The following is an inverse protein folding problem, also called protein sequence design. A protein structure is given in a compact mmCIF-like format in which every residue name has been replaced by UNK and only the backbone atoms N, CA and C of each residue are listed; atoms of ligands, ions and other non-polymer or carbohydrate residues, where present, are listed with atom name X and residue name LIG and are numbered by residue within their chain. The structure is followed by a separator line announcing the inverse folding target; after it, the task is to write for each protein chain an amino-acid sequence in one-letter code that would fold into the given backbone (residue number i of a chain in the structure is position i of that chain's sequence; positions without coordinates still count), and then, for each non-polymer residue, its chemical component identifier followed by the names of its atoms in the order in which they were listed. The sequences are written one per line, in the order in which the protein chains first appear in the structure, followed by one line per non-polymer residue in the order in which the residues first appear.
data_IF_309153491867
#
_entry.id   IF_309153491867
#
_cell.length_a   1.000
_cell.length_b   1.000
_cell.length_c   1.000
_cell.angle_alpha   90.00
_cell.angle_beta   90.00
_cell.angle_gamma   90.00
#
_symmetry.space_group_name_H-M   'P 1'
#
loop_
_entity.id
_entity.type
_entity.pdbx_description
1 polymer ?
#
# COMPACT_ATOMS: atom_id res chain seq x y z
N UNK A 1 -27.01 41.20 -11.29
CA UNK A 1 -26.02 40.12 -10.98
C UNK A 1 -26.73 39.47 -9.71
N UNK A 2 -27.84 38.39 -10.14
CA UNK A 2 -28.45 38.03 -8.44
C UNK A 2 -27.78 36.39 -8.48
N UNK A 3 -27.82 36.93 -7.03
CA UNK A 3 -26.60 35.57 -6.56
C UNK A 3 -28.18 34.94 -5.28
N UNK A 4 -28.65 34.25 -6.34
CA UNK A 4 -29.90 33.16 -5.81
C UNK A 4 -28.88 32.41 -4.73
N UNK A 5 -29.63 32.88 -3.24
CA UNK A 5 -29.19 32.00 -2.15
C UNK A 5 -29.96 31.00 -2.02
N UNK A 6 -28.97 29.79 -2.17
CA UNK A 6 -30.01 28.19 -2.29
C UNK A 6 -29.42 28.25 -0.68
N UNK A 7 -31.38 28.06 -0.25
CA UNK A 7 -31.05 27.79 1.14
C UNK A 7 -31.51 25.90 1.38
N UNK A 8 -30.27 25.86 2.18
CA UNK A 8 -30.54 24.68 2.24
C UNK A 8 -31.11 24.18 3.48
N UNK A 9 -32.34 22.64 3.18
CA UNK A 9 -32.78 22.25 4.29
C UNK A 9 -31.96 21.83 4.91
N UNK A 10 -32.57 22.19 6.27
CA UNK A 10 -31.98 21.71 7.61
C UNK A 10 -31.84 20.27 7.97
N UNK A 11 -30.42 19.55 7.47
CA UNK A 11 -30.21 18.57 8.04
C UNK A 11 -30.64 18.29 9.57
N UNK A 12 -31.14 17.22 9.88
CA UNK A 12 -31.79 17.07 11.72
C UNK A 12 -30.06 16.54 11.69
N UNK A 13 -29.28 16.98 12.72
CA UNK A 13 -28.19 15.54 13.10
C UNK A 13 -28.57 14.24 13.35
N UNK A 14 -27.36 13.51 12.99
CA UNK A 14 -27.31 12.12 12.92
C UNK A 14 -27.66 11.59 14.31
N UNK A 15 -28.76 10.55 14.62
CA UNK A 15 -28.85 11.03 16.34
C UNK A 15 -27.29 9.80 16.61
N UNK A 16 -26.21 9.52 16.94
CA UNK A 16 -25.54 8.75 17.30
C UNK A 16 -25.56 8.66 18.50
N UNK A 17 -25.70 7.20 18.86
CA UNK A 17 -25.54 6.96 20.86
C UNK A 17 -24.78 6.14 20.65
N UNK A 18 -23.64 6.42 21.16
CA UNK A 18 -22.29 5.39 21.60
C UNK A 18 -22.78 4.40 21.53
N UNK A 19 -22.26 3.12 20.83
CA UNK A 19 -22.36 1.58 21.52
C UNK A 19 -23.28 0.95 20.54
N UNK A 20 -23.93 1.52 19.79
CA UNK A 20 -24.81 1.45 18.68
C UNK A 20 -24.46 1.67 17.64
N UNK A 21 -24.07 0.54 16.34
CA UNK A 21 -23.87 0.89 15.14
C UNK A 21 -24.67 1.26 14.49
N UNK A 22 -24.03 2.11 13.85
CA UNK A 22 -24.54 3.98 12.70
C UNK A 22 -25.56 3.20 11.88
N UNK A 23 -26.95 3.94 11.77
CA UNK A 23 -28.33 3.72 11.34
C UNK A 23 -28.75 4.70 10.63
N UNK A 24 -29.15 4.80 9.75
CA UNK A 24 -29.79 6.05 8.73
C UNK A 24 -31.52 5.72 9.24
N UNK A 25 -32.03 6.80 8.91
CA UNK A 25 -33.47 6.47 8.75
C UNK A 25 -34.37 6.76 7.82
N UNK A 26 -35.11 5.97 7.95
CA UNK A 26 -36.28 6.03 6.31
C UNK A 26 -36.30 7.82 6.00
N UNK A 27 -36.13 8.68 7.05
CA UNK A 27 -36.74 9.88 6.61
C UNK A 27 -35.70 10.52 6.14
N UNK A 28 -34.36 10.71 6.40
CA UNK A 28 -32.99 10.71 6.11
C UNK A 28 -32.64 10.36 4.89
N UNK A 29 -32.91 9.54 4.46
CA UNK A 29 -33.12 8.52 3.26
C UNK A 29 -34.36 9.11 2.00
N UNK A 30 -35.07 9.70 2.41
CA UNK A 30 -36.53 10.35 1.47
C UNK A 30 -35.66 11.83 1.37
N UNK A 31 -35.13 12.57 2.73
CA UNK A 31 -34.27 13.70 2.37
C UNK A 31 -33.50 13.78 0.73
N UNK A 32 -32.31 12.24 1.26
CA UNK A 32 -31.06 12.26 0.33
C UNK A 32 -31.40 12.29 -0.73
N UNK A 33 -32.72 11.08 -1.00
CA UNK A 33 -33.29 10.93 -2.76
C UNK A 33 -34.47 11.86 -3.22
N UNK A 34 -34.70 12.62 -2.52
CA UNK A 34 -35.73 13.88 -2.78
C UNK A 34 -37.19 12.79 -3.38
N UNK A 35 -37.25 11.98 -2.19
CA UNK A 35 -38.43 10.88 -2.13
C UNK A 35 -39.52 11.67 -1.23
N UNK A 36 -40.76 11.15 -1.88
CA UNK A 36 -41.71 11.18 -0.65
C UNK A 36 -41.68 10.40 0.29
N UNK A 37 -41.80 10.35 1.94
CA UNK A 37 -41.14 9.34 2.67
C UNK A 37 -42.01 8.36 2.73
N UNK A 38 -43.31 8.46 2.52
CA UNK A 38 -44.48 7.14 2.04
C UNK A 38 -43.77 6.33 1.06
N UNK A 39 -43.16 7.33 0.10
CA UNK A 39 -42.62 6.12 -0.95
C UNK A 39 -41.01 4.83 -0.57
N UNK A 40 -40.53 5.90 0.48
CA UNK A 40 -39.55 5.56 1.05
C UNK A 40 -40.16 3.91 1.67
N UNK A 41 -41.11 4.19 2.66
CA UNK A 41 -41.50 3.19 3.50
C UNK A 41 -42.40 1.80 2.56
N UNK A 42 -42.68 2.19 1.62
CA UNK A 42 -43.18 1.29 0.66
C UNK A 42 -42.16 0.55 0.14
N UNK A 43 -41.27 1.22 -0.69
CA UNK A 43 -40.18 0.59 -0.45
C UNK A 43 -38.90 -0.35 0.14
N UNK A 44 -39.13 -0.02 1.28
CA UNK A 44 -38.20 -0.68 2.27
C UNK A 44 -39.41 -2.44 2.63
N UNK A 45 -40.48 -2.36 2.65
CA UNK A 45 -41.13 -3.26 3.16
C UNK A 45 -41.38 -4.31 1.81
N UNK A 46 -41.74 -3.61 0.31
CA UNK A 46 -41.47 -4.63 -0.71
C UNK A 46 -39.94 -4.85 -0.73
N UNK A 47 -38.83 -4.24 -0.67
CA UNK A 47 -37.75 -5.11 -0.64
C UNK A 47 -37.39 -6.07 0.62
N UNK A 48 -38.10 -5.61 1.77
CA UNK A 48 -38.16 -6.88 2.92
C UNK A 48 -38.59 -8.24 2.82
N UNK A 49 -39.92 -7.70 1.95
CA UNK A 49 -40.89 -9.04 1.24
C UNK A 49 -40.35 -9.65 0.10
N UNK A 50 -39.26 -9.43 -0.31
CA UNK A 50 -38.55 -10.19 -1.72
C UNK A 50 -36.93 -10.31 -1.03
N UNK A 51 -37.37 -10.63 0.35
CA UNK A 51 -35.79 -10.70 1.08
C UNK A 51 -34.63 -10.30 0.60
N UNK A 52 -34.80 -8.83 0.27
CA UNK A 52 -33.41 -7.81 -0.55
C UNK A 52 -32.58 -7.35 0.89
N UNK A 53 -33.42 -7.16 1.27
CA UNK A 53 -32.75 -6.29 3.08
C UNK A 53 -33.38 -7.29 3.97
N UNK A 54 -33.14 -7.03 5.46
CA UNK A 54 -33.59 -7.75 6.55
C UNK A 54 -34.76 -6.64 7.07
N UNK A 55 -35.35 -7.15 7.62
CA UNK A 55 -36.83 -6.01 8.20
C UNK A 55 -35.89 -5.63 9.09
N UNK A 56 -36.11 -3.85 8.67
CA UNK A 56 -35.40 -2.85 9.31
C UNK A 56 -36.00 -2.79 10.71
N UNK A 57 -35.82 -2.23 11.99
CA UNK A 57 -36.48 -2.10 12.92
C UNK A 57 -37.32 -0.92 13.08
N UNK A 58 -38.23 -0.64 13.52
CA UNK A 58 -39.10 0.06 13.55
C UNK A 58 -38.73 1.43 14.93
N UNK A 59 -38.51 2.76 14.25
CA UNK A 59 -38.36 3.58 15.80
C UNK A 59 -39.48 5.11 15.23
N UNK A 60 -39.29 5.93 16.37
CA UNK A 60 -40.31 6.80 16.17
C UNK A 60 -39.39 8.55 16.45
N UNK A 61 -39.48 9.48 15.46
CA UNK A 61 -39.06 10.72 15.24
C UNK A 61 -39.91 11.32 15.45
N UNK A 62 -39.79 12.47 16.94
CA UNK A 62 -39.95 13.64 16.77
C UNK A 62 -40.01 14.74 16.00
N UNK A 63 -41.22 15.71 15.38
CA UNK A 63 -40.88 16.48 14.52
C UNK A 63 -42.09 17.48 14.52
N UNK A 64 -41.90 19.03 14.04
CA UNK A 64 -42.66 19.73 14.44
C UNK A 64 -43.44 20.53 13.27
N UNK A 65 -44.98 20.12 13.54
CA UNK A 65 -45.21 20.83 12.59
C UNK A 65 -44.98 22.65 11.72
N UNK A 66 -45.14 22.87 11.15
CA UNK A 66 -45.30 23.81 10.51
C UNK A 66 -46.24 25.15 11.46
N UNK A 67 -46.82 24.07 12.28
CA UNK A 67 -48.07 24.95 13.48
C UNK A 67 -47.78 24.68 14.51
N UNK A 68 -46.09 24.51 14.76
CA UNK A 68 -45.54 24.08 15.86
C UNK A 68 -45.95 22.96 17.30
N UNK A 69 -46.55 22.21 16.46
CA UNK A 69 -47.36 20.71 17.26
C UNK A 69 -46.03 19.36 17.44
N UNK A 70 -45.95 19.25 18.05
CA UNK A 70 -44.85 18.00 17.95
C UNK A 70 -45.67 16.73 17.61
N UNK A 71 -45.36 16.07 16.18
CA UNK A 71 -45.96 14.88 15.37
C UNK A 71 -44.90 13.72 15.70
N UNK A 72 -45.01 12.85 16.56
CA UNK A 72 -44.72 11.36 16.14
C UNK A 72 -44.39 10.63 15.23
N UNK A 73 -43.37 10.44 14.18
CA UNK A 73 -43.56 10.48 12.80
C UNK A 73 -42.70 8.66 13.42
N UNK A 74 -43.42 7.62 12.76
CA UNK A 74 -42.99 6.14 12.89
C UNK A 74 -41.58 6.32 11.62
N UNK A 75 -40.56 5.54 11.99
CA UNK A 75 -38.93 5.63 10.64
C UNK A 75 -38.73 4.28 11.04
N UNK A 76 -38.21 3.99 9.83
CA UNK A 76 -37.20 2.57 10.05
C UNK A 76 -36.04 3.00 9.94
N UNK A 77 -35.23 2.34 11.10
CA UNK A 77 -33.88 2.39 11.23
C UNK A 77 -33.14 1.76 9.86
N UNK A 78 -32.29 1.80 9.49
CA UNK A 78 -31.92 0.93 7.98
C UNK A 78 -30.33 0.98 8.50
N UNK A 79 -29.93 -0.18 8.15
CA UNK A 79 -28.21 -0.48 8.35
C UNK A 79 -27.54 -0.12 7.45
N UNK A 80 -26.47 0.51 7.29
CA UNK A 80 -25.83 1.21 6.11
C UNK A 80 -25.92 0.14 4.83
N UNK A 81 -25.69 -1.41 4.75
CA UNK A 81 -25.96 -2.18 3.70
C UNK A 81 -26.86 -1.91 3.26
N UNK A 82 -28.44 -1.86 3.32
CA UNK A 82 -29.46 -1.82 3.15
C UNK A 82 -29.72 -0.47 2.91
N UNK A 83 -29.10 0.16 3.28
CA UNK A 83 -29.50 2.00 3.32
C UNK A 83 -28.79 2.05 1.58
N UNK A 84 -28.00 1.70 1.25
CA UNK A 84 -27.49 1.34 -0.92
C UNK A 84 -28.60 0.43 -1.09
N UNK A 85 -28.81 -0.42 -0.86
CA UNK A 85 -29.84 -0.98 -1.96
C UNK A 85 -31.31 -0.11 -2.18
N UNK A 86 -31.71 0.17 -0.92
CA UNK A 86 -32.82 1.07 -0.94
C UNK A 86 -32.62 2.46 -1.93
N UNK A 87 -31.23 2.97 -1.92
CA UNK A 87 -30.79 4.41 -2.46
C UNK A 87 -31.15 3.97 -3.95
N UNK A 88 -30.04 2.84 -4.27
CA UNK A 88 -30.64 2.11 -5.39
C UNK A 88 -31.33 2.18 -6.37
N UNK A 89 -32.72 1.41 -5.45
CA UNK A 89 -34.07 1.28 -6.07
C UNK A 89 -34.71 2.97 -6.25
N UNK A 90 -34.78 3.74 -5.32
CA UNK A 90 -35.50 5.01 -5.57
C UNK A 90 -34.61 5.83 -6.48
N UNK A 91 -33.20 5.51 -6.80
CA UNK A 91 -32.89 7.00 -7.60
C UNK A 91 -31.94 6.25 -8.82
N UNK A 92 -32.87 5.85 -9.93
CA UNK A 92 -32.30 5.44 -11.38
C UNK A 92 -31.17 6.16 -11.92
N UNK A 93 -31.32 7.45 -11.25
CA UNK A 93 -29.87 8.40 -11.89
C UNK A 93 -28.56 7.47 -11.27
N UNK A 94 -28.70 8.00 -9.74
CA UNK A 94 -27.16 6.54 -9.39
C UNK A 94 -27.33 5.69 -9.97
N UNK A 95 -28.23 4.76 -10.15
CA UNK A 95 -27.48 3.60 -10.45
C UNK A 95 -27.33 3.71 -12.20
N UNK A 96 -27.71 4.61 -12.89
CA UNK A 96 -27.16 4.57 -14.14
C UNK A 96 -25.87 4.97 -14.31
N UNK A 97 -25.65 5.66 -13.21
CA UNK A 97 -23.85 6.67 -13.18
C UNK A 97 -23.25 5.57 -12.40
N UNK A 98 -23.90 4.91 -11.82
CA UNK A 98 -23.07 3.17 -11.79
C UNK A 98 -22.66 2.77 -12.81
N UNK A 99 -24.07 2.12 -13.95
CA UNK A 99 -23.22 1.74 -15.06
C UNK A 99 -22.67 2.11 -15.89
N UNK A 100 -22.66 3.61 -16.59
CA UNK A 100 -22.17 4.48 -17.11
C UNK A 100 -20.22 4.09 -16.70
N UNK A 101 -20.24 4.70 -15.37
CA UNK A 101 -18.47 4.47 -15.03
C UNK A 101 -18.36 2.92 -15.01
N UNK A 102 -19.23 1.85 -14.75
CA UNK A 102 -18.80 0.51 -15.16
C UNK A 102 -18.70 0.30 -16.56
N UNK A 103 -19.05 0.66 -17.66
CA UNK A 103 -19.10 0.77 -19.01
C UNK A 103 -17.72 1.56 -19.52
N UNK A 104 -17.57 2.53 -18.57
CA UNK A 104 -16.27 3.25 -18.96
C UNK A 104 -15.18 2.46 -18.71
N UNK A 105 -15.21 2.05 -17.85
CA UNK A 105 -14.28 1.13 -17.59
C UNK A 105 -13.76 0.11 -17.86
N UNK A 106 -14.93 -0.64 -18.57
CA UNK A 106 -14.88 -1.78 -19.48
C UNK A 106 -14.14 -1.16 -20.72
N UNK A 107 -14.59 0.00 -21.31
CA UNK A 107 -13.99 0.52 -22.57
C UNK A 107 -12.73 1.29 -22.86
N UNK A 108 -12.14 0.85 -21.42
CA UNK A 108 -10.57 1.70 -20.98
C UNK A 108 -10.12 0.02 -21.27
N UNK A 109 -10.88 -1.19 -21.04
CA UNK A 109 -9.87 -2.47 -21.27
C UNK A 109 -9.90 -2.80 -22.72
N UNK A 110 -8.82 -2.72 -23.88
CA UNK A 110 -8.89 -2.68 -24.96
C UNK A 110 -8.31 -4.13 -24.96
N UNK A 111 -9.33 -4.85 -25.38
CA UNK A 111 -9.47 -6.25 -25.62
C UNK A 111 -8.82 -6.23 -27.44
N UNK A 112 -8.19 -6.79 -27.89
CA UNK A 112 -7.85 -6.85 -29.38
C UNK A 112 -9.26 -7.73 -29.96
N UNK A 113 -10.07 -6.43 -31.07
CA UNK A 113 -11.44 -6.74 -31.42
C UNK A 113 -11.04 -8.01 -32.44
N UNK A 114 -10.12 -8.24 -33.46
CA UNK A 114 -9.53 -9.49 -34.13
C UNK A 114 -8.46 -9.96 -33.49
N UNK A 115 -8.55 -11.60 -34.40
CA UNK A 115 -7.85 -12.70 -34.33
C UNK A 115 -6.02 -12.39 -34.25
N UNK A 116 -6.21 -11.59 -35.72
CA UNK A 116 -4.88 -10.95 -35.93
C UNK A 116 -4.52 -9.65 -35.12
N UNK A 117 -5.24 -8.65 -34.32
CA UNK A 117 -4.40 -8.09 -33.52
C UNK A 117 -3.94 -8.59 -32.24
N UNK A 118 -4.67 -10.23 -31.82
CA UNK A 118 -4.15 -10.69 -31.03
C UNK A 118 -3.13 -11.67 -30.76
N UNK A 119 -3.27 -12.03 -32.18
CA UNK A 119 -1.70 -12.77 -31.96
C UNK A 119 -0.44 -11.64 -32.23
N UNK A 120 -0.38 -10.45 -33.15
CA UNK A 120 0.20 -9.17 -33.08
C UNK A 120 0.62 -8.70 -31.83
N UNK A 121 -0.14 -8.56 -31.10
CA UNK A 121 -0.10 -8.19 -29.48
C UNK A 121 1.16 -9.46 -28.51
N UNK A 122 0.26 -11.14 -29.14
CA UNK A 122 1.03 -11.85 -28.36
C UNK A 122 2.24 -12.55 -29.03
N UNK A 123 2.63 -12.08 -30.22
CA UNK A 123 4.32 -11.91 -30.65
C UNK A 123 4.86 -11.25 -30.08
N UNK A 124 4.70 -9.50 -29.78
CA UNK A 124 5.25 -8.55 -29.29
C UNK A 124 5.83 -8.83 -27.97
N UNK A 125 5.06 -9.26 -27.16
CA UNK A 125 5.11 -9.68 -25.65
C UNK A 125 6.05 -11.33 -25.97
N UNK A 126 6.36 -12.34 -26.75
CA UNK A 126 7.00 -13.11 -26.51
C UNK A 126 8.27 -12.53 -27.09
N UNK A 127 8.31 -11.86 -27.52
CA UNK A 127 9.70 -10.73 -27.95
C UNK A 127 10.05 -10.57 -26.79
N UNK A 128 9.22 -9.39 -26.20
CA UNK A 128 9.59 -9.10 -24.93
C UNK A 128 10.26 -10.12 -23.63
N UNK A 129 9.31 -10.98 -23.71
CA UNK A 129 9.66 -11.67 -22.64
C UNK A 129 10.82 -12.79 -23.21
N UNK A 130 11.55 -13.18 -24.61
CA UNK A 130 13.14 -13.39 -24.76
C UNK A 130 14.03 -12.52 -24.70
N UNK A 131 13.54 -11.07 -24.66
CA UNK A 131 14.67 -9.83 -24.28
C UNK A 131 15.17 -10.20 -23.11
N UNK A 132 14.36 -10.05 -22.38
CA UNK A 132 14.14 -10.08 -21.05
C UNK A 132 15.28 -11.01 -20.22
N UNK A 133 14.23 -12.72 -20.49
CA UNK A 133 15.34 -13.45 -20.46
C UNK A 133 16.34 -13.95 -20.65
N UNK A 134 17.12 -12.86 -21.79
CA UNK A 134 18.35 -13.08 -22.31
C UNK A 134 18.91 -12.41 -21.49
N UNK A 135 18.76 -11.06 -21.06
CA UNK A 135 19.42 -10.35 -19.78
C UNK A 135 19.43 -11.01 -18.72
N UNK A 136 18.52 -11.42 -18.36
CA UNK A 136 18.03 -12.30 -16.53
C UNK A 136 19.21 -13.51 -17.09
N UNK A 137 19.56 -14.00 -17.90
CA UNK A 137 20.56 -15.28 -18.45
C UNK A 137 21.92 -14.67 -18.54
N UNK A 138 22.27 -13.86 -18.86
CA UNK A 138 23.17 -12.92 -18.98
C UNK A 138 23.99 -12.49 -17.77
N UNK A 139 22.78 -12.10 -16.50
CA UNK A 139 22.96 -11.92 -15.40
C UNK A 139 22.96 -12.51 -14.60
N UNK A 140 22.43 -14.23 -15.16
CA UNK A 140 22.80 -15.18 -13.71
C UNK A 140 23.71 -15.50 -13.54
N UNK A 141 25.17 -15.68 -14.10
CA UNK A 141 26.28 -15.87 -13.47
C UNK A 141 26.74 -15.07 -12.71
N UNK A 142 26.35 -13.49 -12.44
CA UNK A 142 26.72 -12.92 -11.53
C UNK A 142 26.10 -12.76 -10.93
N UNK A 143 24.60 -13.53 -10.77
CA UNK A 143 23.63 -13.62 -9.28
C UNK A 143 24.19 -14.97 -8.77
N UNK A 144 25.03 -15.80 -9.65
CA UNK A 144 24.88 -17.52 -9.08
C UNK A 144 26.27 -17.51 -8.02
N UNK A 145 27.44 -16.58 -9.05
CA UNK A 145 28.83 -16.69 -8.27
C UNK A 145 28.43 -15.95 -6.67
N UNK A 146 27.46 -14.65 -6.36
CA UNK A 146 27.16 -14.05 -5.49
C UNK A 146 26.95 -14.90 -4.26
N UNK A 147 25.92 -15.47 -4.55
CA UNK A 147 24.53 -16.65 -4.21
C UNK A 147 25.80 -17.75 -3.33
N UNK A 148 26.63 -18.35 -4.59
CA UNK A 148 27.43 -19.54 -4.36
C UNK A 148 28.86 -18.57 -3.28
N UNK A 149 28.83 -17.63 -3.37
CA UNK A 149 29.89 -16.82 -2.70
C UNK A 149 29.21 -16.56 -1.03
N UNK A 150 27.86 -16.45 -0.72
CA UNK A 150 27.45 -15.88 0.00
C UNK A 150 26.97 -17.47 1.38
N UNK A 151 26.80 -18.74 0.17
CA UNK A 151 26.42 -19.84 1.21
C UNK A 151 27.53 -20.18 1.68
N UNK A 152 29.01 -20.00 1.10
CA UNK A 152 30.33 -20.74 2.08
C UNK A 152 30.60 -20.16 3.16
N UNK A 153 30.09 -20.97 4.40
CA UNK A 153 30.03 -20.69 5.51
C UNK A 153 31.44 -19.71 6.34
N UNK A 154 31.04 -18.75 6.69
CA UNK A 154 31.75 -17.75 7.61
C UNK A 154 32.17 -16.60 7.03
N UNK A 155 31.61 -15.93 8.43
CA UNK A 155 32.09 -14.48 8.17
C UNK A 155 33.71 -13.88 7.69
N UNK A 156 33.24 -12.80 6.97
CA UNK A 156 34.92 -12.44 6.21
C UNK A 156 34.76 -11.29 6.87
N UNK A 157 36.42 -11.08 6.82
CA UNK A 157 37.07 -10.03 7.57
C UNK A 157 37.34 -8.41 6.41
N UNK A 158 37.53 -7.82 6.92
CA UNK A 158 37.54 -6.31 5.87
C UNK A 158 38.35 -6.61 4.87
N UNK A 159 39.49 -7.12 5.05
CA UNK A 159 40.77 -6.96 3.87
C UNK A 159 40.66 -8.29 2.95
N UNK A 160 39.49 -8.80 3.34
CA UNK A 160 39.08 -10.25 2.80
C UNK A 160 38.03 -9.69 2.07
N UNK A 161 36.93 -8.94 2.00
CA UNK A 161 36.31 -8.62 1.73
C UNK A 161 36.53 -7.30 0.75
N UNK A 162 37.69 -6.14 1.12
CA UNK A 162 38.35 -5.68 -0.14
C UNK A 162 38.65 -6.54 -1.22
N UNK A 163 39.47 -7.48 -1.16
CA UNK A 163 40.54 -7.86 -1.94
C UNK A 163 39.09 -8.74 -3.21
N UNK A 164 37.81 -8.95 -2.33
CA UNK A 164 37.13 -9.45 -3.18
C UNK A 164 36.40 -8.67 -4.01
N UNK A 165 36.05 -7.45 -3.43
CA UNK A 165 35.51 -6.51 -4.61
C UNK A 165 36.35 -5.81 -5.27
N UNK A 166 37.32 -6.22 -5.20
CA UNK A 166 38.83 -5.08 -6.42
C UNK A 166 38.91 -3.60 -5.82
N UNK A 167 38.49 -3.58 -4.31
CA UNK A 167 38.71 -2.26 -3.54
C UNK A 167 39.68 -2.00 -2.79
N UNK A 168 39.77 -0.47 -2.86
CA UNK A 168 40.97 -0.41 -2.29
C UNK A 168 40.80 0.18 -0.77
N UNK A 169 41.82 -0.82 -0.24
CA UNK A 169 41.15 -0.56 1.41
C UNK A 169 40.65 0.99 2.05
N UNK A 170 41.71 1.98 1.60
CA UNK A 170 41.31 3.28 2.30
C UNK A 170 40.38 3.55 1.28
N UNK A 171 39.65 3.44 0.46
CA UNK A 171 38.25 4.00 -0.31
C UNK A 171 37.35 3.30 0.66
N UNK A 172 37.47 2.01 0.45
CA UNK A 172 36.31 1.37 0.94
C UNK A 172 36.08 1.33 2.29
N UNK A 173 36.87 1.96 3.49
CA UNK A 173 37.45 2.47 4.92
C UNK A 173 36.25 3.86 4.26
N UNK A 174 36.35 4.94 3.55
CA UNK A 174 35.84 5.92 3.47
C UNK A 174 34.34 5.84 2.82
N UNK A 175 34.29 5.23 2.10
CA UNK A 175 32.87 4.74 1.81
C UNK A 175 31.75 3.76 3.31
N UNK A 176 31.79 3.20 3.68
CA UNK A 176 31.62 2.79 4.87
C UNK A 176 31.59 3.89 5.76
N UNK A 177 32.18 5.36 6.22
CA UNK A 177 32.18 6.24 6.82
C UNK A 177 31.38 7.30 6.90
N UNK A 178 31.12 7.57 5.09
CA UNK A 178 30.61 8.44 4.13
C UNK A 178 28.86 7.91 4.38
N UNK A 179 29.10 6.37 4.20
CA UNK A 179 27.62 5.92 4.27
C UNK A 179 26.81 5.56 5.42
N UNK A 180 27.25 6.06 6.65
CA UNK A 180 27.32 5.86 7.93
C UNK A 180 26.78 4.31 8.43
N UNK A 181 27.82 3.70 7.82
CA UNK A 181 27.44 2.15 7.82
C UNK A 181 28.59 1.73 9.33
N UNK A 182 29.78 2.04 8.92
CA UNK A 182 30.98 1.86 10.07
C UNK A 182 30.81 3.42 10.64
N UNK A 183 31.60 3.23 12.14
CA UNK A 183 32.08 4.38 12.69
C UNK A 183 33.21 4.13 13.14
N UNK A 184 34.43 4.92 13.50
CA UNK A 184 35.04 4.51 14.27
C UNK A 184 35.28 4.79 15.80
N UNK A 185 35.68 4.11 16.70
CA UNK A 185 35.75 3.94 17.97
C UNK A 185 36.90 3.53 18.45
N UNK A 186 37.42 4.11 19.62
CA UNK A 186 39.09 4.29 19.95
C UNK A 186 40.39 3.43 18.55
N UNK A 187 39.82 3.86 17.53
CA UNK A 187 40.65 4.16 16.57
C UNK A 187 40.00 2.42 15.17
N UNK A 188 39.24 1.61 16.16
CA UNK A 188 38.66 0.41 15.28
C UNK A 188 37.48 0.63 14.48
N UNK A 189 36.86 0.06 13.46
CA UNK A 189 35.99 0.08 12.34
C UNK A 189 34.58 -0.26 13.22
N UNK A 190 33.82 -0.02 13.57
CA UNK A 190 32.52 -0.49 14.23
C UNK A 190 31.14 -0.01 13.63
N UNK A 191 30.69 -1.23 13.27
CA UNK A 191 29.36 -1.19 12.43
C UNK A 191 28.09 -0.66 13.12
N UNK A 192 27.26 0.26 12.83
CA UNK A 192 26.49 0.45 13.26
C UNK A 192 25.27 -0.61 13.33
N UNK A 193 24.05 -0.25 14.38
CA UNK A 193 23.76 -1.23 15.57
C UNK A 193 22.73 -1.72 13.98
N UNK A 194 21.76 -0.77 13.47
CA UNK A 194 20.92 -0.89 12.71
C UNK A 194 21.65 -2.03 11.62
N UNK A 195 23.08 -1.99 11.26
CA UNK A 195 23.46 -2.82 10.00
C UNK A 195 23.67 -4.18 10.70
N UNK A 196 23.74 -4.03 12.39
CA UNK A 196 24.14 -5.71 12.57
C UNK A 196 22.70 -6.23 13.06
N UNK A 197 21.56 -5.66 13.18
CA UNK A 197 20.46 -5.76 13.75
C UNK A 197 19.70 -6.30 12.13
N UNK A 198 20.03 -5.87 10.66
CA UNK A 198 20.03 -6.17 9.66
C UNK A 198 20.38 -7.26 9.43
N UNK A 199 21.64 -8.06 9.88
CA UNK A 199 22.20 -9.03 9.81
C UNK A 199 23.77 -9.30 8.59
N UNK A 200 23.82 -7.66 9.01
CA UNK A 200 24.66 -7.42 7.66
C UNK A 200 26.18 -7.52 7.70
N UNK A 201 26.16 -7.44 9.66
CA UNK A 201 27.54 -7.14 9.87
C UNK A 201 27.54 -8.12 11.25
N UNK A 202 28.32 -8.57 11.54
CA UNK A 202 28.51 -9.58 12.94
C UNK A 202 29.88 -8.68 13.88
N UNK A 203 29.98 -8.59 14.87
CA UNK A 203 30.86 -8.52 15.83
C UNK A 203 31.74 -9.15 16.33
N UNK A 204 32.82 -9.89 16.34
CA UNK A 204 33.09 -10.81 17.15
C UNK A 204 34.11 -9.63 18.11
N UNK A 205 33.51 -10.66 19.39
CA UNK A 205 34.56 -10.29 20.41
C UNK A 205 35.70 -11.11 20.56
N UNK A 206 37.12 -11.32 21.09
CA UNK A 206 37.80 -12.31 21.37
C UNK A 206 38.97 -12.08 22.50
N UNK A 207 40.11 -12.93 23.29
CA UNK A 207 40.93 -12.56 23.65
C UNK A 207 42.13 -13.20 22.89
N UNK A 208 42.89 -12.38 22.45
CA UNK A 208 43.98 -13.42 21.92
C UNK A 208 45.03 -13.70 22.76
N UNK A 209 45.32 -15.04 22.46
CA UNK A 209 45.87 -15.59 23.16
C UNK A 209 47.84 -15.56 23.15
N UNK A 210 47.95 -14.70 22.74
CA UNK A 210 49.14 -14.15 23.29
C UNK A 210 49.42 -12.89 23.84
N UNK A 211 48.14 -11.83 24.54
CA UNK A 211 48.43 -10.68 24.79
C UNK A 211 47.45 -10.48 25.64
N UNK A 212 46.55 -11.43 26.08
CA UNK A 212 45.32 -11.24 26.89
C UNK A 212 44.71 -10.11 27.01
N UNK A 213 44.76 -8.94 25.71
CA UNK A 213 43.61 -8.14 25.20
C UNK A 213 42.61 -8.39 24.28
N UNK A 214 41.42 -8.10 24.76
CA UNK A 214 39.84 -8.39 24.37
C UNK A 214 40.08 -7.25 23.00
N UNK A 215 39.78 -8.05 21.76
CA UNK A 215 39.66 -6.97 20.91
C UNK A 215 38.21 -7.56 20.18
N UNK A 216 37.58 -6.38 19.79
CA UNK A 216 35.91 -6.68 18.91
C UNK A 216 36.67 -6.09 17.22
N UNK A 217 36.22 -7.40 16.59
CA UNK A 217 36.24 -7.51 15.34
C UNK A 217 35.07 -7.02 14.30
N UNK A 218 35.13 -6.24 13.57
CA UNK A 218 33.80 -6.12 12.65
C UNK A 218 34.33 -7.07 10.96
N UNK A 219 33.09 -7.95 11.23
CA UNK A 219 32.48 -9.11 10.27
C UNK A 219 31.63 -8.91 9.59
N UNK A 220 31.88 -9.82 7.52
CA UNK A 220 30.56 -9.14 7.08
C UNK A 220 30.43 -10.82 7.00
N UNK A 221 28.87 -10.90 7.46
CA UNK A 221 27.95 -12.17 6.81
C UNK A 221 28.01 -11.86 5.66
N UNK A 222 27.58 -13.22 4.88
CA UNK A 222 27.39 -13.39 3.45
C UNK A 222 26.39 -12.27 3.00
N UNK A 223 25.26 -12.17 3.93
CA UNK A 223 24.53 -10.98 3.48
C UNK A 223 25.43 -9.69 3.05
N UNK A 224 25.66 -9.60 4.34
CA UNK A 224 26.54 -7.82 4.58
C UNK A 224 27.38 -8.24 3.43
N UNK A 225 28.03 -9.08 2.68
CA UNK A 225 29.13 -8.77 1.57
C UNK A 225 28.10 -9.02 -0.28
N UNK A 226 27.21 -9.44 0.07
CA UNK A 226 25.96 -9.03 -1.31
C UNK A 226 25.72 -7.43 -1.29
N UNK A 227 25.26 -7.18 -0.01
CA UNK A 227 24.90 -5.97 0.00
C UNK A 227 25.89 -4.91 -0.02
N UNK A 228 27.25 -5.35 0.66
CA UNK A 228 28.03 -4.36 0.76
C UNK A 228 28.67 -4.03 -0.92
N UNK A 229 28.54 -5.21 -1.99
CA UNK A 229 28.89 -5.20 -2.95
C UNK A 229 28.28 -4.41 -4.13
N UNK A 230 26.62 -4.44 -3.82
CA UNK A 230 25.61 -3.68 -4.82
C UNK A 230 25.95 -2.06 -4.12
N UNK A 231 26.31 -1.72 -3.11
CA UNK A 231 26.01 -0.23 -2.02
C UNK A 231 27.22 0.23 -2.79
N UNK A 232 29.04 -0.65 -3.10
CA UNK A 232 30.19 -0.40 -3.24
C UNK A 232 30.05 0.29 -4.93
N UNK A 233 29.63 -0.90 -5.46
CA UNK A 233 29.28 -0.54 -6.99
C UNK A 233 28.69 0.94 -7.53
N UNK A 234 27.13 1.15 -6.62
CA UNK A 234 26.74 2.67 -6.99
C UNK A 234 27.09 3.67 -6.20
N UNK A 235 27.89 3.41 -5.27
CA UNK A 235 29.02 4.69 -4.43
C UNK A 235 30.40 4.87 -5.79
N UNK A 236 30.99 3.82 -6.54
CA UNK A 236 31.80 4.31 -7.30
C UNK A 236 31.64 4.63 -8.36
N UNK A 237 29.84 4.84 -8.80
CA UNK A 237 29.59 4.90 -10.01
C UNK A 237 29.09 6.68 -9.84
N UNK A 238 28.41 7.11 -8.43
CA UNK A 238 28.28 8.57 -8.11
C UNK A 238 29.35 9.25 -8.16
N UNK A 239 31.24 8.48 -7.75
CA UNK A 239 32.45 9.22 -7.76
C UNK A 239 32.37 9.38 -9.06
N UNK A 240 32.89 8.64 -9.94
CA UNK A 240 32.62 8.71 -11.35
C UNK A 240 32.02 10.03 -11.99
N UNK A 241 30.98 10.20 -11.69
CA UNK A 241 29.96 11.05 -12.06
C UNK A 241 30.30 12.15 -11.61
N UNK A 242 30.83 12.52 -10.25
CA UNK A 242 31.47 13.67 -9.67
C UNK A 242 32.53 14.42 -10.32
N UNK A 243 33.27 12.94 -10.79
CA UNK A 243 35.08 13.58 -10.78
C UNK A 243 34.77 13.85 -13.01
N UNK A 244 33.80 13.95 -13.35
CA UNK A 244 33.51 14.03 -14.85
C UNK A 244 33.04 15.92 -15.59
#
# INVERSE_FOLDING_TARGET
MNTSIVTQPHAKAPVFIPGMAPTMSSREIAELVGSRHDKVKQSIERLAERGLIVQPPVGDEHDTDSMGRPRATRVYLIGKRDSYVIVAQLSPEFTARLVDRWQELESQVRVPGTFAEALRLAAEQAERIEQQQAALTAAAPKVEFVDRYATANGSKGFREVCKLLGAKEGHFRLFLIEEKVAYRLAGVLTPYQNHIDAGRFEVKTGISNANEHAFNQMRFTPKGVTWAAGEWAKYRLRRQEEAA
#
